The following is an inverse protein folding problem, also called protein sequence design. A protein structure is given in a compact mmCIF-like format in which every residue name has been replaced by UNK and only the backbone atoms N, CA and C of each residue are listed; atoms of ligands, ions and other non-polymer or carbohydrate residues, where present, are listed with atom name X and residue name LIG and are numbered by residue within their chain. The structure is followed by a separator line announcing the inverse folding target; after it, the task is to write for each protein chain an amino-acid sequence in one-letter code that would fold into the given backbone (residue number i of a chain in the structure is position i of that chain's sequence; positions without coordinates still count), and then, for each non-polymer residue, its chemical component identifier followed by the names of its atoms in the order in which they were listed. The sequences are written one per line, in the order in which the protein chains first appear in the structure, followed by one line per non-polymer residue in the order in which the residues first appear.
data_IF_042998928193
#
_entry.id   IF_042998928193
#
_cell.length_a   1.000
_cell.length_b   1.000
_cell.length_c   1.000
_cell.angle_alpha   90.00
_cell.angle_beta   90.00
_cell.angle_gamma   90.00
#
_symmetry.space_group_name_H-M   'P 1'
#
loop_
_entity.id
_entity.type
_entity.pdbx_description
1 polymer ?
#
# COMPACT_ATOMS: atom_id res chain seq x y z
N UNK A 1 -9.27 16.83 13.74
CA UNK A 1 -8.25 16.93 12.63
C UNK A 1 -7.32 18.27 13.61
N UNK A 2 -5.88 18.11 12.74
CA UNK A 2 -4.89 18.99 13.15
C UNK A 2 -5.13 20.69 13.09
N UNK A 3 -5.11 21.39 13.73
CA UNK A 3 -5.24 22.98 13.68
C UNK A 3 -4.77 23.38 12.43
N UNK A 4 -3.39 22.76 11.58
CA UNK A 4 -2.59 23.68 10.20
C UNK A 4 -3.39 23.13 8.93
N UNK A 5 -4.42 22.54 9.07
CA UNK A 5 -5.35 22.40 7.56
C UNK A 5 -6.56 23.26 7.37
N UNK A 6 -6.70 24.02 6.24
CA UNK A 6 -7.43 24.47 5.60
C UNK A 6 -7.72 24.10 4.25
N UNK A 7 -8.90 24.25 4.08
CA UNK A 7 -9.98 23.42 2.89
C UNK A 7 -10.05 24.57 2.10
N UNK A 8 -10.03 24.45 1.05
CA UNK A 8 -10.29 25.61 0.47
C UNK A 8 -11.31 24.97 -1.13
N UNK A 9 -12.21 25.73 -1.48
CA UNK A 9 -13.28 24.97 -2.37
C UNK A 9 -13.46 26.18 -3.17
N UNK A 10 -13.46 25.32 -4.73
CA UNK A 10 -13.24 26.01 -5.66
C UNK A 10 -14.76 25.99 -6.87
N UNK A 11 -15.67 26.71 -7.11
CA UNK A 11 -16.63 26.38 -8.00
C UNK A 11 -16.71 26.80 -8.97
N UNK A 12 -16.33 26.36 -9.97
CA UNK A 12 -16.63 26.18 -11.68
C UNK A 12 -18.13 26.29 -12.31
N UNK A 13 -18.22 27.42 -12.65
CA UNK A 13 -19.70 26.93 -13.45
C UNK A 13 -20.32 25.86 -13.82
N UNK A 14 -19.20 25.22 -14.85
CA UNK A 14 -19.91 24.33 -15.60
C UNK A 14 -18.99 22.95 -15.98
N UNK A 15 -19.94 22.17 -15.71
CA UNK A 15 -19.62 20.18 -15.94
C UNK A 15 -18.64 20.34 -14.94
N UNK A 16 -19.04 18.83 -14.27
CA UNK A 16 -18.42 17.22 -13.76
C UNK A 16 -17.71 18.08 -12.65
N UNK A 17 -17.54 16.81 -11.83
CA UNK A 17 -16.67 16.53 -10.58
C UNK A 17 -15.50 17.58 -10.39
N UNK A 18 -15.25 18.14 -9.28
CA UNK A 18 -14.02 18.92 -8.73
C UNK A 18 -13.28 17.92 -8.73
N UNK A 19 -12.18 18.07 -10.04
CA UNK A 19 -11.08 17.47 -9.91
C UNK A 19 -9.78 17.75 -8.48
N UNK A 20 -9.43 16.66 -7.36
CA UNK A 20 -8.92 16.98 -6.67
C UNK A 20 -7.41 17.27 -7.24
N UNK A 21 -6.81 18.71 -6.91
CA UNK A 21 -5.62 19.10 -7.16
C UNK A 21 -5.39 18.72 -5.36
N UNK A 22 -4.08 17.75 -5.56
CA UNK A 22 -3.56 17.28 -4.54
C UNK A 22 -2.02 18.64 -5.11
N UNK A 23 -1.47 19.22 -3.84
CA UNK A 23 -0.38 20.19 -3.47
C UNK A 23 0.49 18.73 -2.48
N UNK A 24 1.75 19.07 -2.96
CA UNK A 24 2.81 18.63 -1.82
C UNK A 24 3.67 19.72 -1.54
N UNK A 25 3.77 19.98 -0.16
CA UNK A 25 4.66 21.18 0.47
C UNK A 25 6.12 20.66 0.11
N UNK A 26 6.39 21.51 -0.70
CA UNK A 26 8.25 21.51 -0.64
C UNK A 26 8.86 22.02 0.04
N UNK A 27 9.79 21.37 1.20
CA UNK A 27 10.21 21.81 2.84
C UNK A 27 11.50 22.99 2.26
N UNK A 28 12.50 22.17 1.28
CA UNK A 28 13.23 23.03 1.00
C UNK A 28 12.93 24.53 0.12
N UNK A 29 11.41 24.65 -1.04
CA UNK A 29 11.53 25.87 -1.28
C UNK A 29 10.57 26.71 -0.31
N UNK A 30 9.82 25.89 0.18
CA UNK A 30 8.85 26.57 1.22
C UNK A 30 7.20 26.80 0.24
N UNK A 31 7.51 26.19 -1.15
CA UNK A 31 6.36 26.06 -1.56
C UNK A 31 5.37 24.98 -1.85
N UNK A 32 4.22 25.54 -2.61
CA UNK A 32 3.43 24.06 -3.29
C UNK A 32 3.53 24.15 -4.50
N UNK A 33 3.82 23.00 -4.77
CA UNK A 33 4.00 22.33 -5.83
C UNK A 33 2.93 21.73 -6.46
N UNK A 34 1.92 22.04 -7.42
CA UNK A 34 1.17 21.27 -7.94
C UNK A 34 1.44 19.65 -8.15
N UNK A 35 1.09 18.98 -7.94
CA UNK A 35 1.22 17.18 -8.31
C UNK A 35 0.15 17.47 -9.89
N UNK A 36 0.89 16.68 -10.74
CA UNK A 36 0.48 16.37 -12.04
C UNK A 36 -0.44 14.78 -11.68
N UNK A 37 -1.78 15.20 -11.62
CA UNK A 37 -2.77 14.45 -11.57
C UNK A 37 -2.87 12.59 -12.22
N UNK A 38 -1.78 12.94 -13.20
CA UNK A 38 -1.69 11.91 -13.91
C UNK A 38 -0.58 10.84 -13.73
N UNK A 39 0.48 11.21 -12.93
CA UNK A 39 1.45 10.72 -12.16
C UNK A 39 1.15 9.89 -11.03
N UNK A 40 0.01 10.01 -10.80
CA UNK A 40 -0.81 9.17 -9.45
C UNK A 40 -1.17 7.87 -10.36
N UNK A 41 -0.09 7.05 -11.37
CA UNK A 41 -0.18 5.66 -11.39
C UNK A 41 -1.09 5.18 -10.38
N UNK A 42 -2.18 4.47 -10.60
CA UNK A 42 -3.20 3.99 -9.23
C UNK A 42 -2.14 2.67 -8.57
N UNK A 43 -1.65 2.50 -7.24
CA UNK A 43 -0.51 1.94 -7.16
C UNK A 43 -1.11 0.50 -7.86
N UNK A 44 0.06 -0.15 -8.10
CA UNK A 44 -0.16 -1.26 -9.22
C UNK A 44 -1.02 -2.46 -8.24
N UNK A 45 -2.49 -2.73 -8.29
CA UNK A 45 -3.06 -3.74 -7.20
C UNK A 45 -2.00 -4.64 -7.26
N UNK A 46 -1.73 -4.88 -5.75
CA UNK A 46 -0.66 -5.38 -5.47
C UNK A 46 -1.21 -6.96 -5.55
N UNK A 47 -0.46 -8.24 -6.16
CA UNK A 47 -0.70 -9.49 -6.55
C UNK A 47 -0.62 -10.30 -5.05
N UNK A 48 -1.27 -11.39 -5.25
CA UNK A 48 -1.08 -12.32 -3.92
C UNK A 48 0.53 -12.33 -3.89
N UNK A 49 1.03 -12.67 -5.24
CA UNK A 49 2.32 -13.48 -5.66
C UNK A 49 3.10 -12.52 -5.33
N UNK A 50 3.25 -10.98 -5.09
CA UNK A 50 4.18 -9.76 -4.82
C UNK A 50 3.92 -10.00 -3.35
N UNK A 51 3.06 -10.44 -2.72
CA UNK A 51 2.67 -10.45 -1.14
C UNK A 51 3.80 -11.44 -0.73
N UNK A 52 3.51 -12.66 -0.91
CA UNK A 52 4.46 -14.03 -1.17
C UNK A 52 5.77 -13.54 -1.13
N UNK A 53 6.57 -12.88 -2.06
CA UNK A 53 7.86 -12.37 -2.44
C UNK A 53 8.15 -11.05 -1.14
N UNK A 54 7.30 -10.69 -0.84
CA UNK A 54 7.38 -10.28 0.62
C UNK A 54 7.40 -10.61 1.57
N UNK A 55 7.11 -11.07 1.64
CA UNK A 55 7.31 -12.42 2.86
C UNK A 55 8.03 -12.91 3.21
N UNK A 56 8.79 -13.68 2.08
CA UNK A 56 9.88 -14.12 1.42
C UNK A 56 10.63 -13.54 2.07
N UNK A 57 11.43 -12.04 1.41
CA UNK A 57 12.34 -11.55 1.33
C UNK A 57 12.25 -10.52 2.89
N UNK A 58 11.95 -10.11 3.39
CA UNK A 58 11.35 -9.08 4.94
C UNK A 58 11.56 -10.05 6.05
N UNK A 59 10.96 -11.32 6.05
CA UNK A 59 10.36 -12.22 6.95
C UNK A 59 11.27 -13.39 7.02
N UNK A 60 11.61 -13.57 5.72
CA UNK A 60 12.24 -15.23 5.66
C UNK A 60 11.21 -16.50 5.58
N UNK A 61 10.05 -15.90 5.27
CA UNK A 61 8.70 -16.68 4.73
C UNK A 61 7.58 -16.69 6.29
N UNK A 62 8.16 -15.89 6.88
CA UNK A 62 6.95 -16.41 8.39
C UNK A 62 7.48 -15.51 9.36
N UNK A 63 6.22 -14.42 9.40
CA UNK A 63 5.78 -13.44 10.56
C UNK A 63 4.69 -13.55 10.91
N UNK A 64 4.87 -12.26 11.95
CA UNK A 64 3.53 -11.63 12.31
C UNK A 64 2.69 -11.14 11.48
N UNK A 65 1.46 -11.02 11.90
CA UNK A 65 -0.05 -10.83 10.85
C UNK A 65 0.43 -9.26 10.95
N UNK A 66 0.60 -8.69 12.25
CA UNK A 66 0.88 -6.90 12.25
C UNK A 66 1.95 -6.64 11.62
N UNK A 67 3.07 -7.19 11.58
CA UNK A 67 4.01 -6.89 11.55
C UNK A 67 4.21 -6.81 9.67
N UNK A 68 3.79 -8.14 9.15
CA UNK A 68 3.71 -8.30 7.71
C UNK A 68 2.78 -6.74 6.94
N UNK A 69 1.38 -6.78 8.04
CA UNK A 69 0.42 -5.73 7.13
C UNK A 69 0.79 -4.30 7.32
N UNK A 70 1.62 -3.54 8.78
CA UNK A 70 2.67 -2.89 8.89
C UNK A 70 3.30 -2.30 7.84
N UNK A 71 4.30 -3.07 7.67
CA UNK A 71 5.40 -3.20 6.77
C UNK A 71 5.12 -3.30 5.33
N UNK A 72 4.58 -3.96 5.23
CA UNK A 72 3.51 -3.98 3.27
C UNK A 72 3.08 -2.67 2.88
N UNK A 73 2.13 -2.32 4.20
CA UNK A 73 1.53 -1.08 3.87
C UNK A 73 2.55 -0.01 3.67
N UNK A 74 3.08 0.12 4.30
CA UNK A 74 4.28 1.29 3.95
C UNK A 74 5.51 0.84 2.73
N UNK A 75 5.67 -0.43 2.50
CA UNK A 75 6.55 -0.53 1.05
C UNK A 75 5.38 -0.90 -0.05
N UNK A 76 4.53 -1.03 -0.46
CA UNK A 76 3.68 -0.70 -1.49
C UNK A 76 2.34 -0.05 -1.48
N UNK A 77 2.71 0.84 -0.86
CA UNK A 77 1.79 2.42 -0.75
C UNK A 77 0.14 2.18 -0.64
N UNK A 78 0.02 1.24 -0.18
CA UNK A 78 -1.63 0.62 -0.28
C UNK A 78 -2.19 0.61 1.40
N UNK A 79 -3.26 0.85 1.42
CA UNK A 79 -4.25 0.71 2.85
C UNK A 79 -3.56 -0.78 3.95
N UNK A 80 -3.73 -0.93 5.10
CA UNK A 80 -3.44 -2.23 5.88
C UNK A 80 -4.78 -3.07 5.73
N UNK A 81 -5.56 -2.40 5.40
CA UNK A 81 -7.10 -3.40 5.73
C UNK A 81 -6.82 -3.78 3.81
N UNK A 82 -6.21 -3.40 2.84
CA UNK A 82 -6.56 -4.05 1.83
C UNK A 82 -5.49 -5.13 1.78
N UNK A 83 -4.25 -4.85 2.82
CA UNK A 83 -3.32 -5.85 2.50
C UNK A 83 -4.04 -7.52 3.76
N UNK A 84 -4.76 -6.64 4.70
CA UNK A 84 -4.75 -7.92 5.46
C UNK A 84 -6.16 -8.58 4.25
N UNK A 85 -7.09 -8.16 3.90
CA UNK A 85 -7.58 -8.91 2.80
C UNK A 85 -6.77 -9.19 2.09
N UNK A 86 -6.28 -8.89 1.44
CA UNK A 86 -5.06 -9.88 0.32
C UNK A 86 -4.32 -10.99 0.99
N UNK A 87 -4.15 -10.93 2.31
CA UNK A 87 -3.36 -11.91 2.96
C UNK A 87 -4.43 -13.15 3.33
N UNK A 88 -5.97 -12.41 3.79
CA UNK A 88 -6.67 -13.39 3.91
C UNK A 88 -6.73 -14.30 2.58
N UNK A 89 -7.07 -13.89 1.65
CA UNK A 89 -7.14 -14.25 0.25
C UNK A 89 -6.36 -15.60 -0.55
N UNK A 90 -5.21 -14.86 0.15
CA UNK A 90 -3.76 -16.06 0.32
C UNK A 90 -3.72 -17.28 1.08
N UNK A 91 -4.82 -17.13 2.01
CA UNK A 91 -5.07 -17.92 2.93
C UNK A 91 -5.76 -19.02 2.39
N UNK A 92 -6.69 -18.94 1.60
CA UNK A 92 -7.95 -19.34 1.14
C UNK A 92 -7.65 -20.03 0.18
N UNK A 93 -6.53 -19.49 -0.84
CA UNK A 93 -6.13 -19.98 -2.21
C UNK A 93 -4.44 -21.01 -1.47
N UNK A 94 -4.32 -21.44 -0.17
CA UNK A 94 -3.69 -22.55 0.01
C UNK A 94 -2.31 -21.92 0.13
N UNK A 95 -1.93 -20.69 0.22
CA UNK A 95 -0.74 -20.25 -0.33
C UNK A 95 0.35 -20.04 1.16
N UNK A 96 -0.51 -19.14 2.09
CA UNK A 96 -0.18 -19.15 3.42
C UNK A 96 -1.02 -19.86 4.52
N UNK A 97 -0.32 -20.30 5.40
CA UNK A 97 -0.57 -20.75 6.85
C UNK A 97 -0.71 -20.02 7.82
N UNK A 98 -1.88 -20.27 7.98
CA UNK A 98 -1.92 -19.18 9.77
C UNK A 98 -1.52 -20.52 11.23
N UNK A 99 -0.94 -19.96 11.24
CA UNK A 99 -0.38 -20.73 13.06
C UNK A 99 -0.81 -19.42 13.93
N UNK A 100 -1.68 -19.40 14.63
CA UNK A 100 -2.56 -18.78 15.39
C UNK A 100 -1.78 -16.70 14.78
N UNK A 101 -1.31 -16.19 15.50
CA UNK A 101 -0.99 -15.11 14.63
C UNK A 101 -0.20 -14.66 13.86
N UNK A 102 0.81 -16.01 13.57
CA UNK A 102 2.18 -15.93 12.88
C UNK A 102 1.59 -16.67 11.53
N UNK A 103 1.71 -15.60 10.00
CA UNK A 103 1.50 -16.33 9.06
C UNK A 103 2.55 -16.95 7.90
N UNK A 104 2.75 -17.96 7.61
CA UNK A 104 3.82 -18.86 7.23
C UNK A 104 3.46 -18.71 5.31
N UNK A 105 4.40 -18.40 5.07
CA UNK A 105 4.41 -18.84 2.98
C UNK A 105 4.87 -20.37 2.69
N UNK A 106 3.17 -21.23 2.08
CA UNK A 106 3.66 -22.38 1.75
C UNK A 106 4.85 -23.10 1.63
N UNK A 107 4.92 -22.16 0.16
CA UNK A 107 5.86 -22.78 -0.87
C UNK A 107 7.44 -21.63 -0.65
N UNK A 108 8.25 -21.88 0.28
CA UNK A 108 9.59 -21.09 -0.24
C UNK A 108 9.95 -21.01 -1.13
N UNK A 109 9.73 -19.30 -1.75
CA UNK A 109 10.12 -19.11 -3.16
C UNK A 109 11.92 -19.56 -3.13
N UNK A 110 12.05 -20.79 -3.40
CA UNK A 110 13.56 -20.94 -3.87
C UNK A 110 13.99 -20.33 -4.92
N UNK A 111 14.86 -19.04 -4.57
CA UNK A 111 15.46 -18.45 -5.70
C UNK A 111 16.92 -18.88 -6.12
N UNK A 112 16.32 -20.12 -7.51
CA UNK A 112 17.25 -20.63 -8.13
C UNK A 112 18.22 -20.08 -9.01
N UNK A 113 18.29 -18.57 -8.88
CA UNK A 113 19.50 -17.92 -9.40
C UNK A 113 20.19 -17.21 -8.64
N UNK A 114 21.27 -17.60 -8.17
CA UNK A 114 22.20 -16.41 -7.34
C UNK A 114 23.41 -16.70 -8.41
#
# INVERSE_FOLDING_TARGET
MPDNYKKIYFSVRRAYEPIPLQVKWDIENLNYDLMDTTDFKRPKKMSINDLIAFINDNFEGAGYRRDIVIAGAQKFKVSEQYLYRLMIEAFKTNKIIKTDDKWEVKEKQVNLFK
#
